data_IF_227838162810
#
_entry.id   IF_227838162810
#
_cell.length_a   1.000
_cell.length_b   1.000
_cell.length_c   1.000
_cell.angle_alpha   90.00
_cell.angle_beta   90.00
_cell.angle_gamma   90.00
#
_symmetry.space_group_name_H-M   'P 1'
#
loop_
_entity.id
_entity.type
_entity.pdbx_description
1 polymer ?
#
# COMPACT_ATOMS: atom_id res chain seq x y z
N UNK A 1 15.19 4.15 -19.98
CA UNK A 1 15.09 3.06 -19.12
C UNK A 1 14.47 2.81 -17.73
N UNK A 2 13.49 2.11 -17.71
CA UNK A 2 12.84 2.20 -16.25
C UNK A 2 12.90 1.39 -15.44
N UNK A 3 13.41 1.63 -13.89
CA UNK A 3 13.78 0.85 -12.64
C UNK A 3 13.12 0.66 -11.38
N UNK A 4 12.45 -0.29 -10.91
CA UNK A 4 11.89 0.10 -9.88
C UNK A 4 12.85 -0.99 -8.78
N UNK A 5 13.08 -0.26 -7.93
CA UNK A 5 14.52 -1.03 -6.59
C UNK A 5 13.02 -1.20 -5.89
N UNK A 6 13.53 -2.95 -5.07
CA UNK A 6 12.73 -2.91 -4.22
C UNK A 6 13.28 -3.65 -2.83
N UNK A 7 12.94 -2.70 -1.85
CA UNK A 7 13.41 -2.94 -0.76
C UNK A 7 12.77 -3.55 0.57
N UNK A 8 13.13 -4.32 1.76
CA UNK A 8 12.49 -4.38 2.14
C UNK A 8 13.45 -5.46 3.54
N UNK A 9 12.51 -6.05 4.62
CA UNK A 9 13.19 -7.06 5.69
C UNK A 9 13.10 -8.23 5.06
N UNK A 10 13.86 -9.20 5.21
CA UNK A 10 13.44 -10.54 4.72
C UNK A 10 12.49 -11.18 5.37
N UNK A 11 11.37 -11.54 4.31
CA UNK A 11 10.30 -12.61 4.61
C UNK A 11 9.14 -11.38 4.04
N UNK A 12 9.26 -10.21 3.84
CA UNK A 12 8.04 -9.39 3.62
C UNK A 12 7.51 -9.52 2.12
N UNK A 13 7.96 -10.44 1.69
CA UNK A 13 7.47 -11.09 0.54
C UNK A 13 7.70 -10.57 -0.94
N UNK A 14 9.20 -9.52 -1.16
CA UNK A 14 9.42 -8.91 -2.25
C UNK A 14 9.33 -9.75 -3.31
N UNK A 15 10.68 -10.80 -3.38
CA UNK A 15 10.78 -11.90 -4.56
C UNK A 15 9.16 -12.41 -5.05
N UNK A 16 8.01 -12.72 -3.69
CA UNK A 16 6.78 -12.94 -4.58
C UNK A 16 5.94 -12.28 -5.45
N UNK A 17 6.46 -10.62 -5.04
CA UNK A 17 5.70 -9.55 -5.59
C UNK A 17 6.39 -9.51 -7.36
N UNK A 18 7.68 -9.74 -7.02
CA UNK A 18 8.57 -9.50 -8.40
C UNK A 18 8.10 -10.97 -8.80
N UNK A 19 7.93 -11.98 -8.83
CA UNK A 19 7.57 -13.34 -9.40
C UNK A 19 6.03 -12.81 -9.85
N UNK A 20 5.30 -12.29 -9.25
CA UNK A 20 4.00 -12.11 -10.27
C UNK A 20 4.06 -10.48 -11.08
N UNK A 21 4.36 -9.77 -10.66
CA UNK A 21 4.91 -8.97 -11.11
C UNK A 21 5.26 -9.04 -12.82
N UNK A 22 6.47 -9.67 -12.83
CA UNK A 22 7.44 -10.72 -14.06
C UNK A 22 6.21 -11.69 -14.96
N UNK A 23 5.18 -12.33 -14.33
CA UNK A 23 4.08 -13.00 -15.20
C UNK A 23 3.97 -12.03 -16.69
N UNK A 24 3.79 -10.84 -16.25
CA UNK A 24 3.53 -10.02 -17.46
C UNK A 24 5.35 -9.84 -17.97
N UNK A 25 5.42 -11.01 -18.51
CA UNK A 25 6.77 -10.75 -19.81
C UNK A 25 7.09 -9.69 -20.43
N UNK A 26 5.92 -8.90 -21.47
CA UNK A 26 6.52 -7.92 -22.12
C UNK A 26 6.51 -6.84 -21.28
N UNK A 27 5.83 -6.70 -20.05
CA UNK A 27 6.08 -5.39 -19.42
C UNK A 27 7.38 -5.30 -18.64
N UNK A 28 7.25 -6.37 -17.94
CA UNK A 28 8.75 -6.56 -17.01
C UNK A 28 9.81 -7.64 -17.02
N UNK A 29 10.82 -7.31 -16.61
CA UNK A 29 12.03 -7.50 -16.82
C UNK A 29 12.89 -7.94 -15.03
N UNK A 30 12.92 -9.21 -14.58
CA UNK A 30 13.03 -9.44 -13.32
C UNK A 30 14.92 -9.87 -13.06
N UNK A 31 15.09 -8.94 -12.31
CA UNK A 31 16.47 -8.88 -12.40
C UNK A 31 17.05 -10.07 -10.93
N UNK A 32 17.77 -10.92 -11.43
CA UNK A 32 18.51 -11.69 -10.48
C UNK A 32 19.75 -11.45 -10.36
N UNK A 33 20.28 -11.02 -9.10
CA UNK A 33 21.99 -10.90 -8.53
C UNK A 33 22.55 -12.19 -8.75
N UNK A 34 23.30 -11.98 -8.91
CA UNK A 34 24.48 -13.48 -8.60
C UNK A 34 24.95 -13.22 -7.52
N UNK A 35 25.30 -14.79 -7.02
CA UNK A 35 25.53 -14.88 -5.63
C UNK A 35 26.10 -16.22 -5.73
N UNK A 36 27.51 -16.12 -4.59
CA UNK A 36 28.40 -17.45 -4.09
C UNK A 36 27.73 -18.20 -2.82
N UNK A 37 26.65 -17.79 -2.09
CA UNK A 37 25.90 -18.23 -1.82
C UNK A 37 25.25 -19.55 -1.89
N UNK A 38 25.58 -20.38 -1.01
CA UNK A 38 25.19 -21.91 -0.96
C UNK A 38 23.26 -21.97 -1.56
N UNK A 39 22.38 -22.35 -2.40
CA UNK A 39 21.45 -22.34 -2.83
C UNK A 39 20.92 -23.07 -1.52
N UNK A 40 19.30 -22.90 -1.32
CA UNK A 40 18.96 -23.32 0.31
C UNK A 40 17.95 -24.76 -0.46
N UNK A 41 17.57 -25.40 1.06
CA UNK A 41 16.93 -26.72 0.47
C UNK A 41 15.79 -26.14 -0.19
N UNK A 42 14.73 -25.21 0.77
CA UNK A 42 13.22 -24.87 -0.22
C UNK A 42 13.23 -23.50 -1.32
N UNK A 43 14.83 -23.28 -1.50
CA UNK A 43 14.45 -21.87 -2.46
C UNK A 43 14.27 -22.24 -4.08
N UNK A 44 13.33 -21.06 -4.51
CA UNK A 44 13.33 -20.74 -5.74
C UNK A 44 14.83 -20.14 -6.18
N UNK A 45 14.02 -19.85 -7.47
CA UNK A 45 15.16 -19.11 -8.39
C UNK A 45 15.05 -17.84 -8.31
N UNK A 46 15.21 -17.44 -7.06
CA UNK A 46 15.64 -15.92 -6.64
C UNK A 46 16.88 -15.24 -7.28
N UNK A 47 18.21 -15.94 -7.64
CA UNK A 47 19.30 -15.94 -7.82
C UNK A 47 19.82 -16.53 -8.84
N UNK A 48 21.33 -16.35 -9.25
CA UNK A 48 21.77 -17.07 -10.05
C UNK A 48 23.22 -17.14 -8.96
N UNK A 49 23.26 -18.60 -8.68
CA UNK A 49 24.20 -19.46 -7.64
C UNK A 49 25.44 -19.65 -8.87
N UNK A 50 26.76 -19.23 -8.17
CA UNK A 50 27.47 -19.50 -8.53
C UNK A 50 28.62 -19.46 -7.68
N UNK A 51 30.11 -20.71 -7.91
CA UNK A 51 31.08 -20.88 -6.93
C UNK A 51 31.86 -18.96 -6.69
N UNK A 52 32.25 -19.03 -5.82
CA UNK A 52 33.25 -18.03 -5.54
C UNK A 52 34.74 -17.72 -6.52
N UNK A 53 35.14 -18.48 -7.26
CA UNK A 53 35.96 -18.25 -8.11
C UNK A 53 35.67 -17.42 -9.06
N UNK A 54 34.13 -18.28 -10.25
CA UNK A 54 32.94 -16.82 -10.84
C UNK A 54 32.88 -15.89 -10.30
N UNK A 55 32.56 -15.99 -8.93
CA UNK A 55 32.28 -14.57 -8.49
C UNK A 55 33.06 -13.45 -8.25
N UNK A 56 34.39 -13.93 -7.76
CA UNK A 56 35.36 -13.23 -8.06
C UNK A 56 35.96 -12.53 -9.76
N UNK A 57 36.11 -13.00 -10.73
CA UNK A 57 35.63 -12.93 -11.82
C UNK A 57 34.20 -11.77 -12.83
N UNK A 58 33.03 -12.23 -11.97
CA UNK A 58 32.32 -11.16 -12.12
C UNK A 58 32.41 -9.50 -11.23
N UNK A 59 33.01 -9.61 -9.98
CA UNK A 59 33.43 -8.54 -9.24
C UNK A 59 34.05 -7.76 -9.78
N UNK A 60 35.75 -8.50 -10.56
CA UNK A 60 37.05 -7.44 -12.02
C UNK A 60 35.74 -6.60 -12.97
N UNK A 61 34.51 -7.42 -13.04
CA UNK A 61 34.07 -6.33 -14.99
C UNK A 61 33.89 -5.16 -14.77
N UNK A 62 33.99 -4.17 -15.57
CA UNK A 62 33.92 -3.30 -15.70
C UNK A 62 32.33 -2.73 -15.78
N UNK A 63 31.40 -3.64 -16.10
CA UNK A 63 29.67 -3.70 -16.26
C UNK A 63 28.89 -3.90 -14.98
N UNK A 64 29.70 -4.25 -13.89
CA UNK A 64 29.20 -4.47 -12.34
C UNK A 64 28.35 -2.88 -11.50
N UNK A 65 26.58 -3.06 -11.62
CA UNK A 65 25.99 -2.45 -11.63
C UNK A 65 25.87 -1.72 -9.77
N UNK A 66 25.52 -2.79 -9.20
CA UNK A 66 25.71 -3.06 -7.68
C UNK A 66 26.49 -4.28 -7.40
N UNK A 67 26.87 -3.68 -5.96
CA UNK A 67 27.34 -5.22 -5.30
C UNK A 67 27.18 -4.73 -3.54
N UNK A 68 27.12 -6.08 -3.08
CA UNK A 68 26.98 -6.21 -1.98
C UNK A 68 26.95 -6.85 -1.00
N UNK A 69 27.58 -7.74 0.28
CA UNK A 69 28.03 -8.19 1.04
C UNK A 69 26.83 -8.20 2.20
N UNK A 70 26.57 -9.78 2.35
CA UNK A 70 25.64 -9.72 3.15
C UNK A 70 25.91 -11.20 4.14
N UNK A 71 26.70 -10.55 4.95
CA UNK A 71 27.33 -12.50 6.04
C UNK A 71 28.82 -12.33 5.26
N UNK A 72 29.18 -13.18 5.00
CA UNK A 72 30.06 -14.13 4.29
C UNK A 72 29.79 -14.51 2.72
N UNK A 73 28.68 -13.94 2.30
CA UNK A 73 28.42 -13.75 0.95
C UNK A 73 28.43 -12.81 0.07
N UNK A 74 28.62 -13.04 -0.62
CA UNK A 74 28.83 -11.83 -2.03
C UNK A 74 27.80 -11.76 -2.98
N UNK A 75 26.72 -10.52 -3.18
CA UNK A 75 25.93 -10.66 -4.53
C UNK A 75 26.29 -9.59 -5.31
N UNK A 76 26.07 -9.97 -7.12
CA UNK A 76 26.23 -8.83 -7.62
C UNK A 76 25.37 -8.85 -8.95
N UNK A 77 25.46 -7.50 -9.64
CA UNK A 77 24.20 -7.20 -11.02
C UNK A 77 25.34 -6.63 -11.73
N UNK A 78 24.74 -7.22 -12.99
CA UNK A 78 25.54 -6.45 -14.38
C UNK A 78 24.80 -5.79 -15.09
N UNK A 79 25.06 -4.93 -15.99
CA UNK A 79 24.32 -4.02 -16.87
C UNK A 79 23.55 -4.92 -17.82
N UNK A 80 24.27 -6.17 -18.62
CA UNK A 80 23.70 -6.76 -19.56
C UNK A 80 22.17 -7.07 -18.97
N UNK A 81 22.15 -7.52 -17.65
CA UNK A 81 20.65 -7.96 -17.39
C UNK A 81 19.65 -6.97 -16.96
N UNK A 82 19.87 -5.72 -17.78
CA UNK A 82 18.92 -4.64 -17.79
C UNK A 82 18.08 -4.33 -18.88
N UNK A 83 17.07 -4.67 -19.41
CA UNK A 83 16.46 -4.52 -20.81
C UNK A 83 15.65 -2.93 -20.84
N UNK A 84 16.33 -2.13 -21.79
CA UNK A 84 16.13 -0.97 -22.15
C UNK A 84 14.52 -0.90 -22.23
N UNK A 85 14.01 -1.96 -23.24
CA UNK A 85 12.68 -1.43 -23.13
C UNK A 85 11.15 -2.32 -22.68
N UNK A 86 11.86 -2.55 -21.07
CA UNK A 86 10.84 -3.10 -20.18
C UNK A 86 11.08 -2.18 -18.95
N UNK A 87 10.13 -2.02 -17.95
CA UNK A 87 10.33 -2.04 -16.32
C UNK A 87 11.21 -3.06 -15.78
N UNK A 88 12.62 -2.91 -15.28
CA UNK A 88 13.42 -3.70 -14.41
C UNK A 88 12.77 -3.69 -13.21
N UNK A 89 12.45 -5.08 -13.03
CA UNK A 89 12.55 -5.34 -11.33
C UNK A 89 13.82 -5.83 -10.42
N UNK A 90 14.22 -4.68 -9.33
CA UNK A 90 15.59 -5.58 -8.72
C UNK A 90 15.23 -5.30 -7.53
N UNK A 91 15.06 -6.40 -6.46
CA UNK A 91 15.45 -6.38 -5.20
C UNK A 91 17.06 -5.99 -4.38
N UNK A 92 16.72 -5.13 -4.13
CA UNK A 92 17.76 -4.22 -3.38
C UNK A 92 17.89 -4.33 -1.84
N UNK A 93 19.06 -3.95 -1.17
CA UNK A 93 19.49 -3.03 -0.26
C UNK A 93 19.56 -1.38 -0.30
N UNK A 94 20.03 -1.13 0.80
CA UNK A 94 20.06 0.51 0.54
C UNK A 94 21.19 0.58 -0.23
N UNK A 95 22.42 -0.15 0.22
CA UNK A 95 23.55 -0.25 -0.68
C UNK A 95 23.35 -0.10 -2.24
N UNK A 96 22.27 -1.32 -2.27
CA UNK A 96 22.11 -1.61 -3.74
C UNK A 96 21.29 -0.36 -4.92
N UNK A 97 20.61 0.36 -3.79
CA UNK A 97 19.76 1.25 -4.13
C UNK A 97 20.44 2.67 -4.71
N UNK A 98 21.98 2.56 -3.98
CA UNK A 98 23.00 3.94 -4.25
C UNK A 98 23.46 3.71 -5.30
N UNK A 99 24.03 2.40 -5.06
CA UNK A 99 24.94 1.78 -6.54
C UNK A 99 24.08 1.96 -7.83
N UNK A 100 22.73 1.25 -7.75
CA UNK A 100 21.86 1.40 -8.91
C UNK A 100 21.87 2.67 -9.57
N UNK A 101 21.20 3.55 -8.77
CA UNK A 101 21.28 5.15 -9.11
C UNK A 101 22.91 5.80 -9.51
N UNK A 102 23.64 5.63 -9.44
CA UNK A 102 25.21 5.85 -9.73
C UNK A 102 25.16 5.41 -10.86
N UNK A 103 25.00 3.91 -10.81
CA UNK A 103 25.52 2.70 -12.17
C UNK A 103 24.46 3.65 -13.63
N UNK A 104 23.17 3.90 -13.02
CA UNK A 104 22.14 4.33 -14.11
C UNK A 104 21.67 5.64 -13.86
N UNK A 105 22.51 6.79 -14.23
CA UNK A 105 22.19 8.55 -14.30
C UNK A 105 21.12 9.02 -15.08
N UNK A 106 20.81 8.14 -15.95
CA UNK A 106 19.91 8.67 -17.24
C UNK A 106 18.50 7.89 -17.16
N UNK A 107 18.73 6.68 -16.07
CA UNK A 107 17.38 5.75 -15.75
C UNK A 107 16.20 6.79 -15.09
N UNK A 108 15.36 5.87 -15.40
CA UNK A 108 13.76 6.57 -15.06
C UNK A 108 13.99 5.29 -13.51
N UNK A 109 13.89 5.95 -12.57
CA UNK A 109 13.89 5.26 -11.12
C UNK A 109 12.97 5.58 -10.16
N UNK A 110 12.21 4.30 -9.92
CA UNK A 110 11.41 4.10 -8.58
C UNK A 110 11.44 3.17 -7.78
N UNK A 111 11.58 3.75 -6.09
CA UNK A 111 12.15 3.13 -5.27
C UNK A 111 11.09 2.71 -3.99
N UNK A 112 11.07 1.78 -3.51
CA UNK A 112 9.67 0.96 -2.89
C UNK A 112 10.43 0.10 -1.63
N UNK A 113 9.95 0.62 -0.75
CA UNK A 113 9.85 -0.26 0.71
C UNK A 113 8.79 -1.21 0.78
N UNK A 114 8.93 -2.15 0.48
CA UNK A 114 7.83 -3.47 0.90
C UNK A 114 7.87 -3.70 2.59
N UNK A 115 6.68 -3.64 3.03
CA UNK A 115 6.12 -3.94 4.74
C UNK A 115 5.69 -4.64 4.76
N UNK A 116 5.36 -5.75 5.38
CA UNK A 116 4.39 -6.66 6.34
C UNK A 116 4.63 -6.63 7.96
N UNK A 117 3.50 -6.45 8.87
CA UNK A 117 2.88 -6.76 9.96
C UNK A 117 3.60 -7.42 10.58
N UNK A 118 2.78 -8.88 9.99
CA UNK A 118 3.22 -10.20 10.72
C UNK A 118 4.11 -10.79 10.02
N UNK A 119 5.54 -10.56 9.96
CA UNK A 119 6.78 -11.52 9.75
C UNK A 119 6.88 -12.19 10.64
N UNK A 120 6.69 -13.85 10.37
CA UNK A 120 7.51 -14.62 11.33
C UNK A 120 8.88 -14.76 10.68
N UNK A 121 9.70 -14.17 11.29
CA UNK A 121 11.62 -13.89 11.25
C UNK A 121 11.73 -15.28 11.65
N UNK A 122 12.28 -16.11 10.72
CA UNK A 122 13.04 -17.47 11.35
C UNK A 122 14.01 -17.05 12.37
N UNK A 123 14.39 -17.75 13.32
CA UNK A 123 15.36 -17.10 14.59
C UNK A 123 16.94 -16.45 13.46
N UNK A 124 17.20 -17.30 12.25
CA UNK A 124 18.81 -17.28 11.47
C UNK A 124 18.23 -16.21 10.57
N UNK A 125 16.88 -15.50 9.97
CA UNK A 125 16.77 -14.72 9.38
C UNK A 125 17.02 -13.21 9.76
N UNK A 126 16.57 -13.44 11.31
CA UNK A 126 16.49 -11.96 12.60
C UNK A 126 17.90 -11.53 12.58
N UNK A 127 19.05 -12.51 12.03
CA UNK A 127 20.28 -11.77 12.82
C UNK A 127 21.21 -11.55 11.53
N UNK A 128 20.30 -11.40 10.54
CA UNK A 128 20.75 -10.71 9.42
C UNK A 128 21.11 -9.60 9.61
N UNK A 129 21.88 -9.08 9.47
CA UNK A 129 23.29 -7.25 9.10
C UNK A 129 22.15 -7.13 7.24
N UNK A 130 21.08 -6.92 7.04
CA UNK A 130 20.64 -6.24 5.91
C UNK A 130 20.26 -5.13 6.22
N UNK A 131 20.85 -3.64 5.56
CA UNK A 131 20.50 -2.51 6.14
C UNK A 131 19.56 -2.11 4.88
N UNK A 132 18.42 -2.10 5.70
CA UNK A 132 16.75 -1.70 5.03
C UNK A 132 16.71 -0.84 4.84
N UNK A 133 16.26 0.01 3.96
CA UNK A 133 15.86 1.82 4.15
C UNK A 133 14.80 1.92 4.91
N UNK A 134 14.78 3.58 5.12
CA UNK A 134 13.94 3.86 5.82
C UNK A 134 12.83 4.60 5.20
N UNK A 135 12.05 4.97 5.81
CA UNK A 135 10.79 5.82 4.72
C UNK A 135 11.34 6.95 3.82
N UNK A 136 11.64 7.82 4.48
CA UNK A 136 12.76 8.39 3.61
C UNK A 136 13.84 8.45 2.73
N UNK A 137 14.36 7.16 2.64
CA UNK A 137 15.44 6.82 1.71
C UNK A 137 14.59 6.61 0.76
N UNK A 138 13.21 6.07 0.16
CA UNK A 138 12.61 5.65 -0.89
C UNK A 138 11.40 6.74 -1.08
N UNK A 139 10.87 6.03 -2.11
CA UNK A 139 9.66 6.92 -3.51
C UNK A 139 8.44 6.72 -2.70
N UNK A 140 7.57 5.14 -2.73
CA UNK A 140 6.77 4.84 -1.96
C UNK A 140 7.31 3.61 -0.82
N UNK A 141 6.30 3.99 -0.06
CA UNK A 141 6.02 2.32 1.16
C UNK A 141 4.70 1.58 0.79
N UNK A 142 4.61 0.45 0.32
CA UNK A 142 3.85 -0.74 -0.28
C UNK A 142 3.80 -1.45 1.00
N UNK A 143 2.68 -1.73 1.57
CA UNK A 143 1.84 -2.44 2.40
C UNK A 143 1.45 -3.66 1.97
N UNK A 144 1.97 -5.03 2.10
CA UNK A 144 2.25 -6.38 1.87
C UNK A 144 1.39 -7.03 2.94
N UNK A 145 0.19 -6.66 4.01
CA UNK A 145 -0.62 -7.06 4.15
C UNK A 145 -1.76 -8.07 4.04
N UNK A 146 -2.21 -7.52 3.02
CA UNK A 146 -3.08 -8.80 2.23
C UNK A 146 -2.92 -9.58 1.58
N UNK A 147 -2.68 -9.76 0.26
CA UNK A 147 -2.10 -10.68 -0.65
C UNK A 147 -1.24 -9.65 -2.15
N UNK A 148 -0.07 -11.07 -2.20
CA UNK A 148 1.13 -10.43 -3.39
C UNK A 148 0.16 -9.84 -4.27
N UNK A 149 -1.09 -9.83 -5.32
CA UNK A 149 -1.57 -9.89 -6.01
C UNK A 149 -1.97 -8.31 -5.86
N UNK A 150 -2.46 -7.40 -4.67
CA UNK A 150 -2.68 -6.66 -4.30
C UNK A 150 -1.73 -5.77 -4.31
N UNK A 151 -0.57 -6.32 -3.51
CA UNK A 151 0.46 -5.13 -3.37
C UNK A 151 1.29 -5.01 -5.07
N UNK A 152 0.97 -6.60 -5.66
CA UNK A 152 1.34 -6.29 -7.10
C UNK A 152 0.74 -5.24 -8.02
N UNK A 153 -0.52 -5.85 -8.13
CA UNK A 153 -1.69 -4.53 -8.44
C UNK A 153 -1.20 -2.92 -8.39
N UNK A 154 -0.83 -2.94 -6.94
CA UNK A 154 -0.66 -1.57 -6.43
C UNK A 154 0.39 -0.68 -7.69
N UNK A 155 1.85 -1.76 -7.39
CA UNK A 155 3.22 -1.20 -7.89
C UNK A 155 2.99 -1.25 -9.64
N UNK A 156 2.22 -2.04 -10.19
CA UNK A 156 1.29 -2.01 -11.36
C UNK A 156 0.61 -0.91 -11.76
N UNK A 157 -0.18 -0.29 -11.27
CA UNK A 157 -0.48 1.27 -10.88
C UNK A 157 0.35 2.01 -11.18
N UNK A 158 1.09 2.12 -9.98
CA UNK A 158 2.42 3.01 -10.03
C UNK A 158 2.99 3.47 -11.13
N UNK A 159 3.38 2.16 -11.55
CA UNK A 159 3.98 2.13 -13.06
C UNK A 159 3.17 2.83 -14.55
N UNK A 160 2.10 2.35 -14.70
CA UNK A 160 1.08 2.67 -15.44
C UNK A 160 1.00 4.63 -15.08
N UNK A 161 1.45 4.92 -13.91
CA UNK A 161 1.00 6.53 -13.90
C UNK A 161 2.53 7.03 -13.85
N UNK A 162 3.43 6.17 -14.34
CA UNK A 162 4.97 7.11 -14.53
C UNK A 162 5.37 7.44 -13.42
N UNK A 163 5.41 7.24 -12.14
CA UNK A 163 5.71 8.15 -10.98
C UNK A 163 7.26 7.85 -10.71
N UNK A 164 8.17 7.20 -11.56
CA UNK A 164 9.49 7.52 -11.55
C UNK A 164 10.17 8.83 -11.53
N UNK A 165 10.93 8.59 -10.43
CA UNK A 165 12.18 9.39 -10.68
C UNK A 165 12.99 9.77 -11.39
N UNK A 166 12.38 11.30 -12.50
CA UNK A 166 13.46 11.27 -13.93
C UNK A 166 14.64 11.79 -13.05
N UNK A 167 15.57 11.89 -14.03
CA UNK A 167 17.31 12.09 -14.30
C UNK A 167 17.41 13.44 -13.80
N UNK A 168 18.36 13.89 -12.50
CA UNK A 168 18.32 15.29 -12.24
C UNK A 168 18.24 16.38 -12.82
N UNK A 169 19.17 16.14 -13.92
CA UNK A 169 19.63 16.71 -14.85
C UNK A 169 18.03 17.77 -15.80
N UNK A 170 16.96 16.93 -15.84
CA UNK A 170 15.75 17.83 -16.33
C UNK A 170 15.20 19.04 -15.37
N UNK A 171 15.07 18.76 -14.03
CA UNK A 171 15.15 19.57 -13.01
C UNK A 171 15.74 21.00 -12.89
N UNK A 172 15.53 22.16 -13.78
CA UNK A 172 16.47 22.95 -14.27
C UNK A 172 16.19 24.34 -13.16
N UNK A 173 14.77 24.14 -12.08
CA UNK A 173 14.68 25.34 -10.83
C UNK A 173 14.08 24.65 -9.85
N UNK A 174 14.22 25.38 -8.68
CA UNK A 174 13.13 24.48 -7.57
C UNK A 174 11.81 24.95 -7.99
N UNK A 175 11.40 26.06 -8.71
CA UNK A 175 10.06 25.68 -8.85
C UNK A 175 9.56 25.17 -9.84
N UNK A 176 10.38 24.25 -10.97
CA UNK A 176 10.05 23.17 -11.81
C UNK A 176 10.05 21.63 -10.71
N UNK A 177 10.43 21.83 -9.86
CA UNK A 177 10.18 20.68 -8.96
C UNK A 177 9.17 21.06 -7.67
N UNK A 178 8.51 22.27 -7.59
CA UNK A 178 7.61 22.43 -7.11
C UNK A 178 6.36 22.54 -7.44
N UNK A 179 6.20 22.78 -8.66
CA UNK A 179 5.33 22.09 -10.20
C UNK A 179 4.90 21.34 -9.65
N UNK A 180 6.13 19.77 -10.00
CA UNK A 180 6.09 18.75 -10.19
C UNK A 180 5.33 17.99 -9.09
N UNK A 181 5.68 18.65 -7.85
CA UNK A 181 5.28 17.95 -6.31
C UNK A 181 3.49 18.00 -6.56
N UNK A 182 3.13 19.36 -7.15
CA UNK A 182 1.60 19.71 -7.47
C UNK A 182 0.89 19.18 -7.76
N UNK A 183 2.00 18.68 -9.37
CA UNK A 183 1.05 17.73 -10.54
C UNK A 183 1.30 16.63 -9.65
N UNK A 184 1.95 15.90 -8.93
CA UNK A 184 1.61 14.74 -8.28
C UNK A 184 1.09 14.70 -7.03
N UNK A 185 0.69 15.37 -6.20
CA UNK A 185 -0.39 15.68 -5.66
C UNK A 185 -1.81 15.68 -5.71
N UNK A 186 -2.09 16.46 -6.93
CA UNK A 186 -3.43 16.77 -7.81
C UNK A 186 -3.59 15.05 -8.13
N UNK A 187 -2.92 14.35 -8.54
CA UNK A 187 -3.04 12.93 -9.24
C UNK A 187 -3.15 12.38 -8.09
N UNK A 188 -2.47 11.69 -6.94
CA UNK A 188 -3.28 11.08 -5.93
C UNK A 188 -4.36 11.29 -5.43
N UNK A 189 -4.57 12.51 -5.00
CA UNK A 189 -5.93 13.09 -4.64
C UNK A 189 -6.91 12.63 -5.75
N UNK A 190 -6.98 12.59 -7.31
CA UNK A 190 -7.97 11.79 -8.20
C UNK A 190 -7.65 9.94 -8.04
N UNK A 191 -6.83 9.42 -7.66
CA UNK A 191 -6.67 8.37 -7.45
C UNK A 191 -7.39 8.00 -5.93
N UNK A 192 -7.43 8.71 -5.33
CA UNK A 192 -7.85 8.28 -3.59
C UNK A 192 -9.47 8.82 -4.23
N UNK A 193 -9.89 9.87 -4.52
CA UNK A 193 -11.67 10.22 -5.27
C UNK A 193 -11.86 8.88 -5.44
N UNK A 194 -10.72 8.16 -6.86
CA UNK A 194 -11.57 6.98 -7.73
C UNK A 194 -11.67 5.78 -6.77
N UNK A 195 -10.49 5.58 -5.93
CA UNK A 195 -11.00 4.44 -5.00
C UNK A 195 -12.24 4.73 -3.55
N UNK A 196 -12.47 5.87 -3.09
CA UNK A 196 -13.40 5.98 -2.52
C UNK A 196 -14.50 5.99 -3.16
N UNK A 197 -14.60 6.16 -4.28
CA UNK A 197 -16.05 5.90 -4.96
C UNK A 197 -16.20 4.58 -5.51
N UNK A 198 -15.41 3.85 -5.39
CA UNK A 198 -15.24 2.22 -5.97
C UNK A 198 -15.68 1.68 -4.16
N UNK A 199 -14.95 2.15 -2.97
CA UNK A 199 -15.25 1.42 -1.87
C UNK A 199 -17.04 1.95 -1.88
N UNK A 200 -17.64 3.44 -1.91
CA UNK A 200 -19.09 3.51 -2.16
C UNK A 200 -19.62 2.60 -2.97
N UNK A 201 -19.45 2.25 -4.21
CA UNK A 201 -20.14 1.38 -5.28
C UNK A 201 -19.95 0.18 -4.54
N UNK A 202 -19.31 -0.19 -3.77
CA UNK A 202 -19.29 -1.56 -3.13
C UNK A 202 -19.92 -1.88 -1.86
N UNK A 203 -19.69 -0.70 -0.73
CA UNK A 203 -21.19 -1.16 0.31
C UNK A 203 -22.02 -0.46 0.08
N UNK A 204 -22.63 0.38 -0.71
CA UNK A 204 -23.80 1.34 -1.31
C UNK A 204 -24.66 -0.12 -1.04
N UNK A 205 -24.94 -1.04 -1.53
CA UNK A 205 -25.82 -2.11 -1.43
C UNK A 205 -26.45 -2.45 0.49
N UNK A 206 -25.49 -2.51 1.16
CA UNK A 206 -25.50 -3.07 2.39
C UNK A 206 -25.99 -1.90 3.12
N UNK A 207 -25.38 -0.94 3.24
CA UNK A 207 -25.44 0.88 3.91
C UNK A 207 -27.13 0.71 4.02
N UNK A 208 -27.23 0.37 2.58
CA UNK A 208 -29.23 0.67 2.63
C UNK A 208 -29.93 -0.73 3.46
N UNK A 209 -29.75 -1.74 3.22
CA UNK A 209 -29.51 -2.90 4.17
C UNK A 209 -29.82 -2.35 5.76
N UNK A 210 -28.82 -1.85 6.31
CA UNK A 210 -28.22 -1.27 7.28
C UNK A 210 -29.12 -0.42 8.34
N UNK A 211 -29.31 1.03 6.91
CA UNK A 211 -30.93 1.79 7.18
C UNK A 211 -31.83 1.42 7.36
N UNK A 212 -32.22 0.35 6.94
CA UNK A 212 -33.34 0.04 7.02
C UNK A 212 -33.72 -1.26 8.31
N UNK A 213 -32.60 -1.91 7.69
CA UNK A 213 -32.56 -2.50 9.88
C UNK A 213 -32.33 -1.97 11.26
N UNK A 214 -31.90 -0.69 10.68
CA UNK A 214 -32.10 0.23 11.87
C UNK A 214 -33.45 1.16 12.20
N UNK A 215 -33.89 1.07 10.99
CA UNK A 215 -35.38 2.02 11.31
C UNK A 215 -36.51 0.59 11.67
N UNK A 216 -36.32 -0.13 11.48
CA UNK A 216 -37.32 -1.51 12.47
C UNK A 216 -36.51 -2.09 13.24
N UNK A 217 -35.58 -2.47 13.86
CA UNK A 217 -34.68 -2.30 15.62
C UNK A 217 -35.05 -1.26 16.17
N UNK A 218 -34.98 -0.22 15.70
CA UNK A 218 -35.45 0.89 16.39
C UNK A 218 -36.45 1.31 16.90
N UNK A 219 -37.35 0.81 16.23
CA UNK A 219 -39.23 0.63 16.46
C UNK A 219 -38.99 -0.29 17.56
N UNK A 220 -39.08 -1.24 17.16
CA UNK A 220 -39.13 -2.93 18.14
C UNK A 220 -38.24 -2.44 19.53
N UNK A 221 -37.55 -1.60 19.54
CA UNK A 221 -36.85 -1.25 20.91
C UNK A 221 -37.43 -0.23 21.39
N UNK A 222 -38.38 0.65 20.94
CA UNK A 222 -39.12 1.50 21.48
C UNK A 222 -39.07 3.15 21.25
N UNK A 223 -38.27 2.84 20.56
CA UNK A 223 -37.61 4.45 20.15
C UNK A 223 -38.33 4.93 19.00
N UNK A 224 -39.13 6.53 18.97
CA UNK A 224 -39.79 7.07 17.84
C UNK A 224 -38.66 7.81 17.25
N UNK A 225 -37.77 7.62 16.47
CA UNK A 225 -36.99 8.22 15.92
C UNK A 225 -37.61 7.92 13.64
N UNK A 226 -36.87 8.92 13.13
CA UNK A 226 -36.52 8.75 11.87
C UNK A 226 -35.56 8.31 11.62
N UNK A 227 -34.88 7.62 10.60
CA UNK A 227 -33.35 7.53 9.97
C UNK A 227 -33.57 7.94 8.99
N UNK A 228 -32.51 9.51 8.59
CA UNK A 228 -32.82 10.27 7.21
C UNK A 228 -31.09 9.70 6.89
N UNK A 229 -31.08 8.91 5.56
CA UNK A 229 -29.95 8.82 4.87
C UNK A 229 -29.56 9.88 3.69
N UNK A 230 -28.48 10.74 4.18
CA UNK A 230 -27.84 11.22 3.39
C UNK A 230 -26.78 10.59 2.30
N UNK A 231 -27.63 10.23 1.07
CA UNK A 231 -26.75 9.59 -0.60
C UNK A 231 -26.03 10.97 -0.76
N UNK A 232 -25.81 12.12 -0.51
CA UNK A 232 -24.73 13.37 -0.76
C UNK A 232 -23.00 13.10 0.02
N UNK A 233 -22.45 12.39 -0.70
CA UNK A 233 -21.19 12.16 -0.33
C UNK A 233 -20.47 13.82 -0.41
N UNK A 234 -20.50 14.59 0.18
CA UNK A 234 -19.59 15.56 0.01
C UNK A 234 -18.26 15.20 0.80
N UNK A 235 -17.71 14.63 -0.30
CA UNK A 235 -15.92 14.59 -0.65
C UNK A 235 -15.16 15.58 -0.10
N UNK A 236 -15.59 15.83 1.70
CA UNK A 236 -14.28 17.38 2.38
C UNK A 236 -14.00 16.36 3.39
N UNK A 237 -12.60 17.04 3.46
CA UNK A 237 -11.68 16.38 4.27
C UNK A 237 -11.87 15.05 5.12
N UNK A 238 -12.45 14.67 5.68
CA UNK A 238 -13.09 13.26 6.97
C UNK A 238 -13.59 12.28 5.66
N UNK A 239 -12.76 11.12 6.15
CA UNK A 239 -13.24 10.13 5.63
C UNK A 239 -14.43 9.62 5.66
N UNK A 240 -15.65 10.03 5.70
CA UNK A 240 -16.72 9.54 5.80
C UNK A 240 -17.40 9.25 4.28
N UNK A 241 -17.84 8.12 3.98
CA UNK A 241 -18.74 7.58 2.50
C UNK A 241 -19.87 7.97 3.05
N UNK A 242 -20.71 7.56 4.54
CA UNK A 242 -22.27 7.37 4.72
C UNK A 242 -22.36 8.38 6.14
N UNK A 243 -23.38 9.21 5.62
CA UNK A 243 -24.35 9.96 6.74
C UNK A 243 -25.33 9.08 7.62
N UNK A 244 -25.22 8.62 8.59
CA UNK A 244 -27.13 8.27 9.12
C UNK A 244 -26.94 9.80 10.37
N UNK A 245 -28.14 10.13 10.22
CA UNK A 245 -28.67 10.88 11.32
C UNK A 245 -30.20 10.31 11.78
N UNK A 246 -29.95 10.19 12.98
CA UNK A 246 -31.34 10.05 13.87
C UNK A 246 -32.27 10.68 14.85
N UNK A 247 -33.04 11.43 13.63
CA UNK A 247 -33.97 12.30 14.46
C UNK A 247 -35.08 11.99 15.46
N UNK A 248 -35.21 12.27 16.80
CA UNK A 248 -36.23 11.84 17.62
C UNK A 248 -37.45 12.45 17.50
N UNK A 249 -38.40 12.22 17.21
CA UNK A 249 -39.88 12.74 16.93
C UNK A 249 -40.35 13.38 18.58
N UNK A 250 -39.10 12.71 19.37
CA UNK A 250 -39.82 13.47 20.67
C UNK A 250 -38.79 14.60 21.12
N UNK A 251 -38.98 15.67 21.71
CA UNK A 251 -38.02 16.26 22.39
C UNK A 251 -37.17 15.63 23.20
N UNK A 252 -35.94 15.61 22.95
CA UNK A 252 -34.79 15.38 23.91
C UNK A 252 -34.31 16.45 24.64
N UNK A 253 -34.34 15.79 26.08
CA UNK A 253 -34.23 17.15 26.88
C UNK A 253 -33.03 17.19 27.80
N UNK A 254 -32.37 15.55 27.46
CA UNK A 254 -31.19 15.65 28.21
C UNK A 254 -29.73 14.87 27.12
N UNK A 255 -28.75 15.33 28.00
CA UNK A 255 -27.68 14.37 26.80
C UNK A 255 -27.54 13.38 27.29
N UNK A 256 -28.39 12.78 28.15
CA UNK A 256 -28.73 10.99 29.02
C UNK A 256 -29.54 10.20 27.63
N UNK A 257 -30.75 11.01 27.53
CA UNK A 257 -31.35 10.17 26.37
C UNK A 257 -30.56 10.37 24.96
N UNK A 258 -29.92 11.43 24.11
CA UNK A 258 -29.23 11.04 23.12
C UNK A 258 -28.06 10.27 22.93
N UNK A 259 -27.64 10.10 24.26
CA UNK A 259 -26.57 8.50 24.62
C UNK A 259 -27.72 7.39 24.44
N UNK A 260 -28.51 7.39 25.29
CA UNK A 260 -28.92 5.93 25.17
C UNK A 260 -29.58 5.48 23.55
N UNK A 261 -29.64 6.44 23.00
CA UNK A 261 -30.39 6.26 21.36
C UNK A 261 -28.93 5.73 20.53
N UNK A 262 -27.95 6.48 20.78
CA UNK A 262 -26.53 6.73 19.95
C UNK A 262 -26.44 5.20 20.53
N UNK A 263 -25.64 4.67 22.05
CA UNK A 263 -25.46 3.32 22.34
C UNK A 263 -26.68 2.49 21.43
N UNK A 264 -27.79 2.35 21.55
CA UNK A 264 -28.71 1.29 21.13
C UNK A 264 -28.81 0.99 19.60
N UNK A 265 -29.07 2.49 18.77
CA UNK A 265 -28.08 2.55 17.43
C UNK A 265 -26.57 1.69 17.38
N UNK A 266 -25.81 2.23 18.12
CA UNK A 266 -24.67 1.37 17.91
C UNK A 266 -24.36 0.35 18.05
N UNK A 267 -25.16 -0.32 18.59
CA UNK A 267 -25.16 -2.10 19.21
C UNK A 267 -25.97 -2.43 17.89
N UNK A 268 -26.73 -2.10 17.41
CA UNK A 268 -27.68 -2.41 16.31
C UNK A 268 -26.60 -3.00 14.79
N UNK A 269 -26.02 -1.32 15.16
CA UNK A 269 -24.85 -1.59 13.45
C UNK A 269 -23.61 -2.80 13.78
N UNK A 270 -23.25 -2.64 15.10
CA UNK A 270 -22.50 -4.05 15.12
C UNK A 270 -23.02 -5.45 15.17
N UNK A 271 -24.01 -5.79 15.88
CA UNK A 271 -25.12 -6.91 14.94
C UNK A 271 -25.54 -7.44 13.65
N UNK A 272 -25.55 -6.11 13.16
CA UNK A 272 -25.99 -6.20 11.21
C UNK A 272 -24.24 -6.48 10.92
N UNK A 273 -23.46 -5.83 11.46
CA UNK A 273 -22.39 -6.36 10.47
C UNK A 273 -21.67 -7.25 10.50
N UNK A 274 -21.82 -7.88 11.72
CA UNK A 274 -21.21 -9.16 12.59
C UNK A 274 -22.14 -10.16 11.37
N UNK A 275 -23.10 -9.86 11.12
CA UNK A 275 -24.25 -10.97 10.63
C UNK A 275 -24.24 -10.85 8.90
N UNK A 276 -23.35 -9.73 8.56
CA UNK A 276 -23.36 -9.86 6.83
C UNK A 276 -21.54 -9.50 7.07
N UNK A 277 -20.86 -9.90 7.65
CA UNK A 277 -19.16 -10.19 7.51
C UNK A 277 -19.03 -8.59 7.18
N UNK A 278 -19.47 -7.57 7.11
CA UNK A 278 -18.89 -6.01 6.64
C UNK A 278 -18.40 -5.03 8.20
N UNK A 279 -18.11 -5.73 9.05
CA UNK A 279 -17.40 -4.40 10.01
C UNK A 279 -16.37 -3.15 9.46
N UNK A 280 -15.65 -3.64 8.27
CA UNK A 280 -15.05 -2.79 7.25
C UNK A 280 -15.71 -1.55 6.80
N UNK A 281 -17.34 -1.08 6.78
CA UNK A 281 -18.13 -0.70 6.08
C UNK A 281 -17.96 0.58 7.86
N UNK A 282 -18.38 -0.21 8.64
CA UNK A 282 -18.38 0.94 9.82
C UNK A 282 -17.07 2.06 9.88
N UNK A 283 -16.13 1.69 9.18
CA UNK A 283 -15.21 3.04 9.35
C UNK A 283 -15.52 4.51 8.18
N UNK A 284 -16.48 4.18 7.81
CA UNK A 284 -17.03 5.04 6.47
C UNK A 284 -18.47 5.20 6.75
N UNK A 285 -19.23 5.29 8.05
CA UNK A 285 -20.35 6.26 8.74
C UNK A 285 -20.30 7.23 9.90
N UNK A 286 -20.61 7.98 9.14
CA UNK A 286 -20.52 8.93 10.28
C UNK A 286 -22.18 9.08 11.09
N UNK A 287 -22.38 9.45 12.41
CA UNK A 287 -23.54 9.16 12.57
C UNK A 287 -24.13 10.62 13.22
N UNK A 288 -25.01 11.12 13.52
CA UNK A 288 -25.84 12.24 14.18
C UNK A 288 -26.42 11.86 14.80
N UNK A 289 -27.42 12.93 16.15
CA UNK A 289 -28.60 12.54 16.52
C UNK A 289 -28.61 14.42 16.53
N UNK A 290 -30.08 13.78 15.60
CA UNK A 290 -30.76 15.69 16.07
C UNK A 290 -29.62 16.86 15.42
N UNK A 291 -29.07 16.39 14.59
CA UNK A 291 -28.20 17.39 13.67
C UNK A 291 -27.16 17.88 14.52
N UNK A 292 -27.10 17.77 15.43
CA UNK A 292 -25.92 18.22 16.90
C UNK A 292 -24.60 17.14 16.50
N UNK A 293 -23.35 17.57 16.38
CA UNK A 293 -22.13 16.56 16.34
C UNK A 293 -21.74 16.52 17.56
N UNK A 294 -22.39 14.76 17.82
CA UNK A 294 -21.87 14.11 18.97
C UNK A 294 -20.73 12.97 18.27
N UNK A 295 -19.35 13.41 18.01
CA UNK A 295 -18.13 12.35 17.48
C UNK A 295 -18.39 11.52 18.59
N UNK A 296 -18.51 10.75 18.27
CA UNK A 296 -18.09 9.46 18.99
C UNK A 296 -17.17 8.53 18.29
N UNK A 297 -15.76 8.63 17.58
CA UNK A 297 -14.78 7.74 17.20
C UNK A 297 -15.93 6.31 17.59
N UNK A 298 -16.05 5.82 16.81
CA UNK A 298 -16.38 4.10 17.14
C UNK A 298 -15.47 3.70 16.75
N UNK A 299 -14.52 3.58 17.60
CA UNK A 299 -12.98 2.51 17.57
C UNK A 299 -13.58 1.02 17.67
#
# INVERSE_FOLDING_TARGET
MKIILIAGRSGVGKSTICEELSKNTEKYNLILSYTDRPKRKDEKEGHIFVDSAFMDALLERKDVVARTQIDEYRYCTLYPQFDEHKVNLYVVDVYGINDTMKSFPQADIMSLLIQRKDVDISDYRAGRNIAVPIREDVDFLIDNNSTVESAAKTIDVLVGFDFFRKPSHTVKTIEESLTRIDEQRRYLAEIERSLQTQLWLRDKPLYKQLCEYLRTSMKDGGYDVVIDESDEVEFDSDDALYVIIIKSNKIIETCVEEHEILEYATKIMYEFCDKHECRDMLYHIHFYVNDEHLYEDIL
#
